data_IF_572399590058
#
_entry.id   IF_572399590058
#
_cell.length_a   1.000
_cell.length_b   1.000
_cell.length_c   1.000
_cell.angle_alpha   90.00
_cell.angle_beta   90.00
_cell.angle_gamma   90.00
#
_symmetry.space_group_name_H-M   'P 1'
#
loop_
_entity.id
_entity.type
_entity.pdbx_description
1 polymer ?
#
# COMPACT_ATOMS: atom_id res chain seq x y z
N UNK A 1 -12.95 19.51 7.49
CA UNK A 1 -12.70 19.68 9.01
C UNK A 1 -11.28 19.02 9.51
N UNK A 2 -11.06 19.56 10.28
CA UNK A 2 -9.45 18.59 10.33
C UNK A 2 -9.49 17.12 11.29
N UNK A 3 -8.72 16.61 11.02
CA UNK A 3 -8.71 15.11 11.60
C UNK A 3 -9.06 14.87 13.30
N UNK A 4 -9.58 13.80 14.11
CA UNK A 4 -9.20 14.32 15.20
C UNK A 4 -8.39 14.22 16.17
N UNK A 5 -6.82 14.21 15.88
CA UNK A 5 -5.87 14.71 16.23
C UNK A 5 -5.31 15.66 16.01
N UNK A 6 -5.80 16.78 15.60
CA UNK A 6 -5.53 18.21 15.69
C UNK A 6 -5.34 18.77 16.39
N UNK A 7 -6.85 18.62 17.54
CA UNK A 7 -6.80 19.19 18.29
C UNK A 7 -5.76 18.83 19.95
N UNK A 8 -5.04 17.81 19.83
CA UNK A 8 -4.19 17.46 20.71
C UNK A 8 -2.87 17.72 20.38
N UNK A 9 -2.54 18.93 19.19
CA UNK A 9 -1.37 19.44 18.48
C UNK A 9 -0.95 20.50 19.17
N UNK A 10 -0.01 20.94 19.66
CA UNK A 10 0.95 21.69 19.86
C UNK A 10 0.61 23.28 18.85
N UNK A 11 0.74 24.35 19.68
CA UNK A 11 0.47 25.34 18.66
C UNK A 11 1.22 25.85 16.99
N UNK A 12 2.58 24.78 17.81
CA UNK A 12 3.25 24.81 16.54
C UNK A 12 3.07 23.92 15.60
N UNK A 13 2.42 22.47 15.84
CA UNK A 13 1.96 21.59 15.14
C UNK A 13 0.94 21.68 14.20
N UNK A 14 -0.08 22.99 15.19
CA UNK A 14 -1.34 23.08 14.24
C UNK A 14 -0.88 24.08 13.19
N UNK A 15 0.02 24.68 13.24
CA UNK A 15 0.64 25.82 12.17
C UNK A 15 1.10 25.06 10.81
N UNK A 16 2.11 24.05 11.47
CA UNK A 16 2.48 23.27 10.16
C UNK A 16 1.30 22.40 9.47
N UNK A 17 0.47 21.72 10.47
CA UNK A 17 -0.82 20.95 9.76
C UNK A 17 -1.43 21.77 8.79
N UNK A 18 -1.97 23.31 9.18
CA UNK A 18 -3.05 24.15 8.32
C UNK A 18 -1.54 24.45 6.95
N UNK A 19 -0.06 25.01 6.85
CA UNK A 19 0.02 25.12 5.86
C UNK A 19 0.32 23.84 5.25
N UNK A 20 0.84 22.46 5.85
CA UNK A 20 -0.06 21.01 5.28
C UNK A 20 -1.36 21.08 4.44
N UNK A 21 -2.34 21.43 4.99
CA UNK A 21 -3.76 21.35 4.77
C UNK A 21 -3.95 22.47 3.58
N UNK A 22 -3.46 23.11 3.49
CA UNK A 22 -3.17 24.48 1.98
C UNK A 22 -2.93 23.74 0.92
N UNK A 23 -2.08 22.58 0.63
CA UNK A 23 -1.65 22.37 -0.23
C UNK A 23 -2.03 21.39 -0.77
N UNK A 24 -3.15 21.53 -1.87
CA UNK A 24 -3.88 20.32 -2.58
C UNK A 24 -3.25 19.45 -3.57
N UNK A 25 -2.46 19.98 -4.29
CA UNK A 25 -2.16 19.29 -5.18
C UNK A 25 -0.29 19.13 -5.67
N UNK A 26 0.29 18.52 -6.85
CA UNK A 26 1.44 18.21 -6.84
C UNK A 26 1.44 18.24 -8.34
N UNK A 27 1.89 19.40 -9.23
CA UNK A 27 2.25 19.43 -10.57
C UNK A 27 3.52 18.40 -11.25
N UNK A 28 2.66 17.62 -12.09
CA UNK A 28 4.34 16.66 -12.70
C UNK A 28 4.15 17.48 -14.12
N UNK A 29 5.28 17.80 -14.90
CA UNK A 29 5.07 18.47 -16.25
C UNK A 29 4.70 17.44 -17.39
N UNK A 30 5.43 16.31 -16.89
CA UNK A 30 5.46 15.34 -18.06
C UNK A 30 4.64 13.94 -17.44
N UNK A 31 3.61 13.84 -17.05
CA UNK A 31 2.90 12.80 -16.43
C UNK A 31 2.95 11.72 -17.49
N UNK A 32 3.14 11.84 -18.41
CA UNK A 32 2.87 10.65 -19.47
C UNK A 32 4.32 9.37 -20.22
N UNK A 33 5.19 10.10 -19.50
CA UNK A 33 6.84 9.46 -19.55
C UNK A 33 6.79 8.59 -18.35
N UNK A 34 5.70 8.47 -16.96
CA UNK A 34 6.01 7.90 -15.93
C UNK A 34 4.93 6.42 -15.99
N UNK A 35 3.86 6.82 -17.24
CA UNK A 35 2.72 5.85 -17.76
C UNK A 35 3.60 4.74 -17.85
N UNK A 36 4.54 4.20 -18.69
CA UNK A 36 5.44 3.37 -19.04
C UNK A 36 5.58 2.07 -17.75
N UNK A 37 6.24 2.72 -16.47
CA UNK A 37 6.63 2.05 -15.33
C UNK A 37 5.43 1.90 -14.62
N UNK A 38 4.36 2.53 -14.49
CA UNK A 38 3.06 2.18 -13.67
C UNK A 38 2.42 1.17 -14.45
N UNK A 39 2.46 0.81 -15.84
CA UNK A 39 1.77 0.16 -16.39
C UNK A 39 2.57 -1.71 -16.25
N UNK A 40 4.07 -1.78 -15.92
CA UNK A 40 4.95 -2.39 -15.78
C UNK A 40 4.76 -2.88 -14.36
N UNK A 41 4.73 -2.02 -13.43
CA UNK A 41 4.59 -2.03 -12.24
C UNK A 41 3.24 -3.21 -12.15
N UNK A 42 2.24 -2.91 -12.54
CA UNK A 42 1.23 -3.49 -12.52
C UNK A 42 1.50 -5.13 -12.98
N UNK A 43 1.43 -5.12 -13.86
CA UNK A 43 1.89 -6.62 -14.78
C UNK A 43 3.01 -7.36 -13.48
N UNK A 44 4.23 -6.77 -13.13
CA UNK A 44 4.94 -7.30 -12.09
C UNK A 44 4.09 -7.67 -10.93
N UNK A 45 3.86 -6.90 -10.53
CA UNK A 45 2.99 -7.43 -9.04
C UNK A 45 2.16 -8.44 -9.47
N UNK A 46 1.11 -8.17 -10.00
CA UNK A 46 0.01 -9.42 -10.68
C UNK A 46 1.31 -10.89 -10.79
N UNK A 47 1.87 -10.55 -11.10
CA UNK A 47 3.14 -11.72 -11.44
C UNK A 47 3.58 -12.17 -10.08
N UNK A 48 3.45 -11.60 -8.59
CA UNK A 48 4.41 -11.63 -8.25
C UNK A 48 5.87 -11.76 -7.98
N UNK A 49 6.53 -11.32 -8.99
CA UNK A 49 7.87 -10.77 -9.02
C UNK A 49 8.37 -9.35 -8.64
N UNK A 50 8.96 -9.98 -7.12
CA UNK A 50 9.48 -8.75 -6.10
C UNK A 50 10.13 -7.83 -7.02
N UNK A 51 11.79 -8.51 -7.35
CA UNK A 51 12.60 -7.50 -8.09
C UNK A 51 12.26 -6.91 -9.48
N UNK A 52 11.24 -6.88 -10.33
CA UNK A 52 10.38 -6.03 -10.96
C UNK A 52 9.93 -5.24 -10.29
N UNK A 53 9.17 -6.08 -9.17
CA UNK A 53 8.18 -4.95 -8.41
C UNK A 53 8.82 -3.55 -8.16
N UNK A 54 10.27 -3.83 -7.36
CA UNK A 54 11.16 -2.60 -6.66
C UNK A 54 11.89 -2.26 -8.02
N UNK A 55 12.21 -2.39 -9.02
CA UNK A 55 12.59 -1.86 -9.79
C UNK A 55 11.69 -1.08 -10.48
N UNK A 56 10.10 -1.05 -10.74
CA UNK A 56 9.70 -0.12 -11.43
C UNK A 56 9.00 0.63 -10.51
N UNK A 57 8.68 0.17 -9.10
CA UNK A 57 8.21 1.21 -8.15
C UNK A 57 9.86 2.29 -7.75
N UNK A 58 10.93 2.16 -7.65
CA UNK A 58 12.27 2.85 -7.72
C UNK A 58 11.68 4.05 -9.25
N UNK A 59 11.70 3.33 -9.72
CA UNK A 59 11.38 3.89 -11.40
C UNK A 59 10.60 5.21 -11.51
N UNK A 60 9.62 5.01 -10.56
CA UNK A 60 8.23 5.80 -10.88
C UNK A 60 8.68 6.77 -9.89
N UNK A 61 9.73 6.56 -8.59
CA UNK A 61 9.99 7.30 -7.49
C UNK A 61 10.86 8.52 -8.24
N UNK A 62 11.71 7.71 -8.99
CA UNK A 62 13.19 8.90 -10.11
C UNK A 62 12.52 9.77 -10.46
N UNK A 63 11.55 9.22 -11.44
CA UNK A 63 10.64 9.90 -12.32
C UNK A 63 10.02 11.15 -12.02
N UNK A 64 9.35 10.74 -10.52
CA UNK A 64 8.56 12.02 -9.89
C UNK A 64 9.83 13.03 -9.50
N UNK A 65 10.93 12.50 -8.64
CA UNK A 65 11.94 13.10 -7.75
C UNK A 65 12.70 14.00 -9.24
N UNK A 66 12.76 13.50 -10.15
CA UNK A 66 13.64 14.01 -11.18
C UNK A 66 13.04 15.45 -12.26
N UNK A 67 11.38 15.12 -12.26
CA UNK A 67 10.46 15.82 -12.55
C UNK A 67 9.79 17.18 -11.64
N UNK A 68 10.27 17.03 -10.75
CA UNK A 68 10.06 17.98 -9.46
C UNK A 68 11.65 18.56 -8.88
N UNK A 69 12.78 18.52 -10.02
CA UNK A 69 13.98 18.20 -9.14
C UNK A 69 14.65 18.19 -7.81
N UNK A 70 13.63 17.29 -6.80
CA UNK A 70 14.15 17.29 -5.79
C UNK A 70 15.14 15.72 -5.55
N UNK A 71 15.71 15.82 -4.53
CA UNK A 71 16.44 14.23 -4.38
C UNK A 71 15.92 13.02 -4.33
N UNK A 72 16.37 12.11 -4.84
CA UNK A 72 16.58 10.54 -5.08
C UNK A 72 16.33 10.05 -3.69
N UNK A 73 15.14 9.11 -3.60
CA UNK A 73 15.11 8.36 -2.09
C UNK A 73 15.23 6.81 -2.39
N UNK A 74 15.81 5.91 -1.63
CA UNK A 74 15.83 4.47 -1.78
C UNK A 74 14.36 3.77 -1.90
N UNK A 75 13.72 2.93 -2.81
CA UNK A 75 12.79 2.46 -2.62
C UNK A 75 13.37 0.88 -2.15
N UNK A 76 12.25 0.29 -0.95
CA UNK A 76 12.70 -1.28 -0.36
C UNK A 76 11.76 -1.55 -0.74
N UNK A 77 11.54 -2.90 -1.25
CA UNK A 77 10.42 -3.79 -1.49
C UNK A 77 10.22 -4.79 -0.29
N UNK A 78 9.19 -5.25 0.55
CA UNK A 78 9.31 -6.64 1.31
C UNK A 78 8.38 -7.06 1.16
N UNK A 79 7.94 -8.31 1.55
CA UNK A 79 7.37 -9.16 1.45
C UNK A 79 6.56 -9.53 2.66
N UNK A 80 7.19 -9.18 3.71
CA UNK A 80 7.10 -9.35 5.18
C UNK A 80 6.80 -8.38 6.02
N UNK A 81 5.79 -7.91 6.41
CA UNK A 81 5.25 -7.23 7.70
C UNK A 81 5.77 -7.83 8.43
N UNK A 82 6.37 -6.45 9.68
CA UNK A 82 6.59 -6.41 10.75
C UNK A 82 5.29 -7.02 11.54
N UNK A 83 4.95 -7.53 12.39
CA UNK A 83 3.69 -7.67 13.32
C UNK A 83 2.89 -6.92 14.24
N UNK A 84 3.65 -5.23 14.45
CA UNK A 84 3.18 -4.41 15.23
C UNK A 84 1.88 -4.20 14.88
N UNK A 85 0.96 -3.51 16.09
CA UNK A 85 -0.40 -3.10 15.30
C UNK A 85 -0.61 -1.74 15.40
N UNK A 86 0.38 -0.82 14.86
CA UNK A 86 0.26 0.30 14.29
C UNK A 86 -0.76 0.40 13.00
N UNK A 87 -1.87 0.99 13.42
CA UNK A 87 -3.00 0.67 12.40
C UNK A 87 -2.66 1.70 10.66
N UNK A 88 -1.30 1.87 10.48
CA UNK A 88 -1.48 2.71 9.29
C UNK A 88 -0.30 2.20 8.05
N UNK A 89 0.62 1.04 9.14
CA UNK A 89 1.74 1.27 8.04
C UNK A 89 1.99 -0.29 6.94
N UNK A 90 1.15 0.49 5.81
CA UNK A 90 1.13 -0.44 4.63
C UNK A 90 2.43 0.30 3.79
N UNK A 91 2.99 1.48 4.09
CA UNK A 91 4.60 1.83 3.49
C UNK A 91 4.93 2.64 5.25
N UNK A 92 6.52 2.62 4.95
CA UNK A 92 7.00 3.40 5.89
C UNK A 92 8.20 4.15 4.91
N UNK A 93 7.98 5.46 5.30
CA UNK A 93 8.87 6.74 4.95
C UNK A 93 9.81 6.92 6.12
N UNK A 94 11.45 6.86 6.06
CA UNK A 94 12.34 7.03 6.80
C UNK A 94 13.67 8.00 6.25
N UNK A 95 13.85 8.98 7.19
CA UNK A 95 14.76 9.96 6.87
C UNK A 95 15.40 10.67 8.18
N UNK A 96 16.93 10.64 8.13
CA UNK A 96 17.87 11.22 8.90
C UNK A 96 18.65 12.23 8.22
N UNK A 97 18.79 13.08 8.94
CA UNK A 97 19.90 14.36 7.99
C UNK A 97 21.26 13.76 7.79
N UNK A 98 21.58 14.37 6.58
CA UNK A 98 22.80 13.60 6.06
C UNK A 98 22.12 12.08 5.46
N UNK A 99 20.91 11.39 5.41
CA UNK A 99 21.07 9.90 5.04
C UNK A 99 20.00 10.40 4.02
N UNK A 100 20.37 9.14 2.75
CA UNK A 100 19.47 9.01 1.59
C UNK A 100 18.13 8.63 2.01
N UNK A 101 17.18 9.36 2.35
CA UNK A 101 15.48 8.93 2.35
C UNK A 101 15.36 7.63 1.99
N UNK A 102 14.43 6.58 2.62
CA UNK A 102 14.24 5.83 2.46
C UNK A 102 12.50 5.32 2.25
N UNK A 103 11.84 4.66 1.37
CA UNK A 103 10.57 4.49 1.45
C UNK A 103 10.87 2.76 1.31
N UNK A 104 10.12 1.87 2.62
CA UNK A 104 9.73 0.84 2.39
C UNK A 104 8.19 0.50 2.38
N UNK A 105 8.29 -0.63 1.15
CA UNK A 105 6.45 -0.94 1.01
C UNK A 105 6.37 -2.74 0.91
N UNK A 106 5.00 -2.71 1.33
CA UNK A 106 4.97 -4.86 1.72
C UNK A 106 4.36 -4.80 0.11
N UNK A 107 4.34 -6.08 -0.50
CA UNK A 107 3.78 -6.28 -2.02
C UNK A 107 2.77 -7.51 -1.52
N UNK A 108 3.05 -7.72 -0.06
CA UNK A 108 1.71 -9.34 0.42
C UNK A 108 1.57 -8.58 1.62
N UNK A 109 0.09 -8.94 1.84
CA UNK A 109 -0.45 -8.78 2.94
C UNK A 109 -0.33 -9.56 3.85
N UNK A 110 -0.19 -8.56 5.01
CA UNK A 110 0.17 -9.36 6.46
C UNK A 110 -0.35 -11.02 6.88
N UNK A 111 -1.80 -10.85 6.48
CA UNK A 111 -2.62 -12.15 7.38
C UNK A 111 -2.45 -13.00 6.20
N UNK A 112 -2.61 -12.78 4.84
CA UNK A 112 -2.97 -14.01 3.87
C UNK A 112 -1.53 -14.04 2.95
N UNK A 113 -0.99 -13.47 2.89
CA UNK A 113 0.50 -13.38 2.44
C UNK A 113 0.27 -13.55 0.63
N UNK A 114 -0.95 -13.32 0.44
CA UNK A 114 -1.44 -12.33 -1.15
C UNK A 114 -1.02 -11.43 -1.53
N UNK A 115 -0.28 -11.35 -2.70
CA UNK A 115 -0.23 -10.33 -3.33
C UNK A 115 -1.32 -9.07 -3.37
N UNK A 116 -1.08 -8.00 -2.77
CA UNK A 116 -1.74 -7.25 -2.67
C UNK A 116 -2.45 -6.27 -4.08
N UNK A 117 -3.67 -5.90 -4.29
CA UNK A 117 -3.75 -5.47 -5.30
C UNK A 117 -3.36 -4.03 -6.10
N UNK A 118 -3.04 -3.65 -7.40
CA UNK A 118 -2.38 -2.64 -7.82
C UNK A 118 -2.80 -1.60 -7.12
N UNK A 119 -4.04 -0.94 -7.30
CA UNK A 119 -4.46 0.42 -6.82
C UNK A 119 -4.02 0.38 -5.20
N UNK A 120 -4.10 -0.30 -4.36
CA UNK A 120 -3.60 -0.40 -3.22
C UNK A 120 -2.38 -0.08 -3.41
N UNK A 121 -1.07 -1.00 -3.83
CA UNK A 121 0.40 -0.80 -3.45
C UNK A 121 0.59 0.30 -4.06
N UNK A 122 0.04 0.66 -5.72
CA UNK A 122 0.28 2.27 -6.10
C UNK A 122 0.52 3.26 -4.68
N UNK A 123 -0.66 3.11 -4.81
CA UNK A 123 -1.28 4.46 -4.00
C UNK A 123 -0.58 4.26 -2.32
N UNK A 124 -0.10 3.30 -2.01
CA UNK A 124 1.26 3.32 -0.84
C UNK A 124 2.02 3.88 -1.73
N UNK A 125 2.39 3.35 -2.23
CA UNK A 125 3.94 4.10 -2.72
C UNK A 125 3.92 5.69 -2.93
N UNK A 126 2.79 5.88 -3.27
CA UNK A 126 2.96 7.59 -3.62
C UNK A 126 2.47 8.19 -2.18
N UNK A 127 1.97 7.52 -1.27
CA UNK A 127 1.31 8.17 -0.24
C UNK A 127 3.10 8.70 0.87
N UNK A 128 3.89 7.50 0.37
CA UNK A 128 5.21 7.46 1.28
C UNK A 128 6.29 8.52 0.81
N UNK A 129 5.72 8.36 -0.95
CA UNK A 129 6.42 9.61 -1.78
C UNK A 129 5.94 11.07 -1.88
N UNK A 130 4.61 10.89 -1.04
CA UNK A 130 3.80 12.53 -0.62
C UNK A 130 4.64 12.84 0.81
N UNK A 131 5.01 11.90 1.46
CA UNK A 131 5.65 12.36 2.95
C UNK A 131 6.95 13.17 2.00
N UNK A 132 7.89 12.07 1.18
CA UNK A 132 8.92 12.24 0.57
C UNK A 132 9.09 13.89 -0.33
N UNK A 133 8.37 14.41 -0.66
CA UNK A 133 7.76 15.69 -1.49
C UNK A 133 7.70 16.83 -0.43
N UNK A 134 6.72 16.37 0.25
CA UNK A 134 6.33 17.51 1.54
C UNK A 134 7.49 18.02 1.86
N UNK A 135 8.46 17.26 2.49
CA UNK A 135 9.82 17.54 2.69
C UNK A 135 10.79 18.52 2.03
N UNK A 136 11.13 17.35 0.74
CA UNK A 136 12.07 18.11 -0.37
C UNK A 136 11.54 19.09 -0.97
N UNK A 137 10.57 19.05 -1.52
CA UNK A 137 9.69 20.34 -2.53
C UNK A 137 8.87 21.18 -2.05
N UNK A 138 8.51 20.75 -0.94
CA UNK A 138 7.33 22.33 -0.03
C UNK A 138 7.87 22.79 1.37
N UNK A 139 9.22 21.97 1.78
CA UNK A 139 10.09 22.62 2.88
C UNK A 139 9.18 22.58 4.32
N UNK A 140 8.03 21.27 4.29
CA UNK A 140 7.55 21.01 5.62
C UNK A 140 8.39 20.25 6.42
N UNK A 141 8.14 21.36 7.64
CA UNK A 141 8.99 21.21 8.69
C UNK A 141 8.30 19.71 9.53
N UNK A 142 7.47 19.43 9.17
CA UNK A 142 6.82 18.18 9.20
C UNK A 142 5.20 17.44 8.72
N UNK A 143 5.54 16.07 8.70
CA UNK A 143 3.96 15.95 6.79
C UNK A 143 3.29 15.25 7.62
N UNK A 144 2.09 15.99 8.02
CA UNK A 144 0.84 15.28 8.56
C UNK A 144 -0.26 14.79 7.71
N UNK A 145 -1.04 13.89 8.14
CA UNK A 145 -2.21 13.34 7.41
C UNK A 145 -3.21 14.02 7.09
N UNK A 146 -3.33 15.05 6.49
CA UNK A 146 -4.07 16.52 6.38
C UNK A 146 -4.93 16.13 5.39
N UNK A 147 -5.99 16.66 4.94
CA UNK A 147 -7.03 16.91 3.75
C UNK A 147 -6.25 16.99 2.50
N UNK A 148 -5.18 18.30 3.00
CA UNK A 148 -4.51 18.66 1.67
C UNK A 148 -3.28 17.38 1.24
N UNK A 149 -2.86 16.58 2.42
CA UNK A 149 -1.59 15.54 1.81
C UNK A 149 -2.28 14.28 1.28
N UNK A 150 -3.83 13.37 1.42
CA UNK A 150 -4.61 13.04 0.95
C UNK A 150 -4.84 13.46 -0.39
N UNK A 151 -5.64 14.86 -0.68
CA UNK A 151 -5.54 15.76 -1.88
C UNK A 151 -3.80 15.55 -2.70
N UNK A 152 -3.32 16.10 -1.82
CA UNK A 152 -1.87 15.58 -3.57
C UNK A 152 -1.47 14.36 -3.53
N UNK A 153 -1.52 13.37 -2.58
CA UNK A 153 -1.85 12.16 -3.32
C UNK A 153 -2.35 11.45 -4.20
N UNK A 154 -3.44 11.86 -3.99
CA UNK A 154 -4.86 11.79 -4.89
C UNK A 154 -4.32 12.28 -6.10
N UNK A 155 -3.99 13.51 -6.34
CA UNK A 155 -3.57 14.50 -6.91
C UNK A 155 -2.36 13.64 -8.24
N UNK A 156 -1.40 13.07 -7.61
CA UNK A 156 -0.27 12.67 -8.33
C UNK A 156 -0.61 11.09 -8.50
N UNK A 157 -1.72 10.65 -7.82
CA UNK A 157 -2.19 9.02 -8.65
C UNK A 157 -2.86 9.31 -10.01
N UNK A 158 -3.76 10.23 -10.07
CA UNK A 158 -4.74 10.34 -11.25
C UNK A 158 -3.89 10.91 -12.16
N UNK A 159 -2.23 11.77 -12.31
CA UNK A 159 -1.76 12.12 -13.15
C UNK A 159 -0.75 10.72 -13.67
N UNK A 160 -0.35 10.26 -12.83
CA UNK A 160 0.76 9.00 -13.46
C UNK A 160 0.08 7.90 -13.70
N UNK A 161 -0.97 7.29 -13.01
CA UNK A 161 -1.46 5.87 -13.40
C UNK A 161 -2.40 6.37 -14.65
N UNK A 162 -2.33 5.48 -15.31
CA UNK A 162 -3.01 5.59 -16.74
C UNK A 162 -4.61 5.18 -16.72
N UNK A 163 -5.51 5.86 -17.16
CA UNK A 163 -6.81 6.47 -16.78
C UNK A 163 -7.60 4.77 -17.13
N UNK A 164 -7.20 4.33 -17.73
CA UNK A 164 -7.45 2.14 -18.11
C UNK A 164 -6.85 1.67 -16.53
N UNK A 165 -6.21 2.31 -16.02
CA UNK A 165 -5.47 1.11 -14.61
C UNK A 165 -6.78 2.05 -13.59
N UNK A 166 -7.37 3.20 -13.89
CA UNK A 166 -7.73 3.75 -12.58
C UNK A 166 -9.40 3.44 -12.35
N UNK A 167 -9.49 2.78 -13.82
CA UNK A 167 -11.07 2.46 -13.56
C UNK A 167 -10.87 1.44 -12.48
N UNK A 168 -11.82 0.93 -11.57
CA UNK A 168 -11.99 -0.15 -10.79
C UNK A 168 -12.88 -1.48 -12.01
N UNK A 169 -11.59 -2.65 -11.98
CA UNK A 169 -11.93 -3.87 -12.74
C UNK A 169 -13.23 -4.12 -12.10
N UNK A 170 -14.67 -4.79 -12.68
CA UNK A 170 -16.06 -4.70 -12.59
C UNK A 170 -15.28 -6.15 -11.36
N UNK A 171 -16.13 -6.36 -10.46
CA UNK A 171 -16.10 -7.68 -9.34
C UNK A 171 -16.76 -8.44 -10.27
N UNK A 172 -15.91 -9.72 -10.48
CA UNK A 172 -16.33 -11.20 -11.20
C UNK A 172 -17.20 -11.35 -9.63
N UNK A 173 -18.31 -11.64 -10.15
CA UNK A 173 -19.34 -12.59 -8.93
C UNK A 173 -19.06 -13.51 -8.82
N UNK A 174 -18.47 -14.10 -7.53
CA UNK A 174 -18.11 -15.26 -7.33
C UNK A 174 -19.51 -16.12 -7.60
N UNK A 175 -19.63 -17.39 -8.36
CA UNK A 175 -20.43 -18.00 -9.07
C UNK A 175 -20.27 -18.73 -7.00
N UNK A 176 -22.06 -18.86 -6.87
CA UNK A 176 -21.80 -19.42 -5.59
C UNK A 176 -21.00 -21.25 -5.51
N UNK A 177 -20.08 -21.04 -4.60
CA UNK A 177 -19.42 -22.57 -4.25
C UNK A 177 -21.12 -23.18 -4.04
N UNK A 178 -21.21 -24.37 -5.23
CA UNK A 178 -21.74 -25.32 -4.91
C UNK A 178 -21.52 -26.10 -3.23
N UNK A 179 -22.18 -26.55 -2.19
CA UNK A 179 -22.30 -27.29 -0.99
C UNK A 179 -22.00 -28.29 -1.46
N UNK A 180 -20.95 -28.77 -0.89
CA UNK A 180 -21.17 -30.42 -0.85
C UNK A 180 -22.11 -30.92 -0.22
N UNK A 181 -22.73 -31.88 -0.78
CA UNK A 181 -23.59 -32.85 -0.67
C UNK A 181 -23.33 -33.61 0.97
N UNK A 182 -24.13 -33.61 1.61
CA UNK A 182 -24.12 -34.45 2.56
C UNK A 182 -23.89 -35.56 2.74
N UNK A 183 -23.21 -36.74 2.43
CA UNK A 183 -23.57 -38.37 2.76
C UNK A 183 -24.34 -38.40 3.86
N UNK A 184 -25.38 -39.57 4.18
CA UNK A 184 -26.22 -39.76 4.63
C UNK A 184 -25.39 -41.31 5.29
N UNK A 185 -24.95 -41.10 6.64
CA UNK A 185 -24.31 -41.98 7.14
C UNK A 185 -25.67 -43.39 7.56
N UNK A 186 -25.41 -44.47 6.72
CA UNK A 186 -26.19 -46.01 7.07
C UNK A 186 -26.56 -46.02 8.59
N UNK A 187 -27.34 -45.59 9.29
CA UNK A 187 -27.90 -46.44 10.75
C UNK A 187 -28.30 -47.23 10.71
N UNK A 188 -27.57 -48.94 10.30
CA UNK A 188 -27.21 -50.48 10.49
C UNK A 188 -26.60 -50.65 11.18
N UNK A 189 -26.35 -50.72 12.50
CA UNK A 189 -25.78 -52.41 13.00
C UNK A 189 -25.47 -52.05 14.39
N UNK A 190 -26.17 -52.97 14.94
CA UNK A 190 -26.41 -53.30 16.48
C UNK A 190 -25.75 -53.65 17.11
N UNK A 191 -24.75 -53.51 18.58
CA UNK A 191 -24.68 -54.48 19.57
C UNK A 191 -23.60 -56.00 19.12
N UNK A 192 -22.62 -55.90 19.85
CA UNK A 192 -22.21 -56.75 20.72
C UNK A 192 -21.18 -56.25 21.80
N UNK A 193 -21.28 -56.78 23.05
CA UNK A 193 -20.54 -56.27 23.77
C UNK A 193 -18.76 -57.01 24.19
N UNK A 194 -17.94 -56.37 24.68
CA UNK A 194 -16.87 -56.91 24.80
C UNK A 194 -16.74 -58.34 25.93
N UNK A 195 -16.31 -59.33 25.87
CA UNK A 195 -15.64 -60.58 26.39
C UNK A 195 -14.29 -60.10 26.77
N UNK A 196 -13.71 -60.86 27.87
CA UNK A 196 -12.46 -60.25 28.82
C UNK A 196 -11.34 -61.74 28.52
N UNK A 197 -10.46 -61.85 28.25
CA UNK A 197 -9.32 -62.68 28.72
C UNK A 197 -8.32 -62.72 27.84
N UNK A 198 -6.53 -62.26 28.45
CA UNK A 198 -5.41 -62.99 28.74
C UNK A 198 -4.40 -63.65 27.41
N UNK A 199 -3.38 -63.64 27.62
CA UNK A 199 -1.91 -63.91 27.49
C UNK A 199 -1.42 -64.09 25.90
N UNK A 200 -0.86 -63.55 25.34
CA UNK A 200 0.85 -63.96 25.91
C UNK A 200 1.42 -62.50 25.19
#
# INVERSE_FOLDING_TARGET
>A
MPFPYYDNLSAANKRIYRKSDAIESIHIKNPSDIHPATIRLKRSLEGNRRRDVARHASEICRLVCEDLAIERLIVKISTRRPSNEAEELHGLYEWTEGETPLLTVWMKTAVQGQVVAFKSFIRTVLHELCHHIDFAHFDLEDSFHTEGFFKRESSLYRQIVPTELQKKQPRKKRSPLRRPQKKEKDKNQKSRKPEQIDLF
#
